data_IF_068176894200
#
_entry.id   IF_068176894200
#
_cell.length_a   1.000
_cell.length_b   1.000
_cell.length_c   1.000
_cell.angle_alpha   90.00
_cell.angle_beta   90.00
_cell.angle_gamma   90.00
#
_symmetry.space_group_name_H-M   'P 1'
#
loop_
_entity.id
_entity.type
_entity.pdbx_description
1 polymer ?
#
# COMPACT_ATOMS: atom_id res chain seq x y z
N UNK A 1 -1.82 -1.06 -9.17
CA UNK A 1 -1.41 -1.49 -7.58
C UNK A 1 -0.30 -0.05 -7.83
N UNK A 2 -0.08 0.46 -6.41
CA UNK A 2 0.10 1.38 -5.57
C UNK A 2 1.41 1.18 -5.22
N UNK A 3 2.62 1.87 -5.85
CA UNK A 3 4.09 1.76 -5.27
C UNK A 3 4.25 2.32 -3.65
N UNK A 4 5.27 1.99 -2.95
CA UNK A 4 5.58 3.15 -1.99
C UNK A 4 5.59 4.65 -2.57
N UNK A 5 6.65 4.83 -2.90
CA UNK A 5 7.03 5.95 -3.98
C UNK A 5 5.90 6.42 -4.48
N UNK A 6 4.71 5.85 -4.89
CA UNK A 6 3.49 6.77 -5.69
C UNK A 6 3.17 7.22 -4.20
N UNK A 7 2.66 6.32 -3.18
CA UNK A 7 2.34 6.91 -2.02
C UNK A 7 2.81 8.21 -1.00
N UNK A 8 4.54 8.00 -1.45
CA UNK A 8 5.26 9.19 -0.86
C UNK A 8 4.80 10.42 -1.71
N UNK A 9 4.93 10.17 -3.22
CA UNK A 9 4.38 11.48 -3.82
C UNK A 9 2.67 12.35 -3.63
N UNK A 10 2.10 11.09 -3.39
CA UNK A 10 0.86 11.62 -3.38
C UNK A 10 0.47 12.42 -1.43
N UNK A 11 1.12 11.94 -0.75
CA UNK A 11 1.28 12.52 0.54
C UNK A 11 2.22 14.26 0.04
N UNK A 12 3.18 14.30 -0.19
CA UNK A 12 3.60 15.18 -0.78
C UNK A 12 3.02 16.43 -1.35
N UNK A 13 1.92 15.42 -2.87
CA UNK A 13 1.14 16.35 -3.41
C UNK A 13 0.41 17.14 -2.84
N UNK A 14 -0.63 16.42 -1.98
CA UNK A 14 -1.31 17.08 -1.00
C UNK A 14 -0.81 17.70 0.46
N UNK A 15 0.33 17.44 0.94
CA UNK A 15 1.02 18.57 1.73
C UNK A 15 1.63 19.43 1.43
N UNK A 16 1.46 19.65 -0.01
CA UNK A 16 2.09 21.29 -0.82
C UNK A 16 0.73 22.09 -0.99
N UNK A 17 -0.54 21.18 -1.70
CA UNK A 17 -1.35 21.95 -1.65
C UNK A 17 -1.99 22.65 -0.37
N UNK A 18 -2.24 22.06 0.53
CA UNK A 18 -2.63 22.39 1.77
C UNK A 18 -1.66 23.47 2.42
N UNK A 19 -0.83 23.70 2.25
CA UNK A 19 0.34 24.34 2.73
C UNK A 19 0.77 23.83 4.53
N UNK A 20 0.82 22.64 4.08
CA UNK A 20 1.17 21.97 5.55
C UNK A 20 2.28 20.78 5.07
N UNK A 21 3.67 21.22 5.48
CA UNK A 21 4.38 19.84 4.79
C UNK A 21 4.88 18.93 6.04
N UNK A 22 4.52 19.63 7.42
CA UNK A 22 4.89 18.50 8.56
C UNK A 22 4.24 17.37 8.89
N UNK A 23 2.67 17.60 7.96
CA UNK A 23 1.55 16.63 8.55
C UNK A 23 1.44 15.67 7.15
N UNK A 24 1.55 14.49 7.64
CA UNK A 24 1.13 13.38 6.23
C UNK A 24 0.01 13.20 5.65
N UNK A 25 0.02 13.98 4.37
CA UNK A 25 -0.98 13.85 3.36
C UNK A 25 -1.85 15.67 3.37
N UNK A 26 -0.99 16.39 4.18
CA UNK A 26 -1.12 17.66 4.54
C UNK A 26 -2.68 17.98 5.51
N UNK A 27 -2.77 16.82 5.90
CA UNK A 27 -3.64 16.94 7.03
C UNK A 27 -5.40 16.02 6.66
N UNK A 28 -5.41 15.36 5.81
CA UNK A 28 -6.23 14.52 4.94
C UNK A 28 -6.41 13.49 5.22
N UNK A 29 -7.71 12.97 5.81
CA UNK A 29 -8.07 11.44 5.76
C UNK A 29 -7.73 10.61 4.53
N UNK A 30 -6.97 9.58 4.85
CA UNK A 30 -6.76 8.57 3.96
C UNK A 30 -7.25 7.66 4.39
N UNK A 31 -8.25 6.76 3.36
CA UNK A 31 -8.54 5.44 3.49
C UNK A 31 -8.23 4.80 1.80
N UNK A 32 -7.16 3.91 2.17
CA UNK A 32 -6.43 3.05 1.02
C UNK A 32 -7.69 1.57 1.25
N UNK A 33 -7.65 1.11 0.18
CA UNK A 33 -8.62 0.27 -0.48
C UNK A 33 -8.20 -0.83 -1.58
N UNK A 34 -7.63 -1.86 -1.68
CA UNK A 34 -7.38 -2.59 -2.40
C UNK A 34 -6.92 -4.65 -2.15
N UNK A 35 -6.76 -4.70 -2.71
CA UNK A 35 -6.34 -6.84 -2.61
C UNK A 35 -5.17 -6.59 -2.84
N UNK A 36 -4.20 -7.36 -2.06
CA UNK A 36 -2.43 -7.64 -2.34
C UNK A 36 -2.48 -8.67 -3.04
N UNK A 37 -3.63 -9.49 -3.60
CA UNK A 37 -3.22 -10.54 -4.52
C UNK A 37 -3.50 -10.11 -5.68
N UNK A 38 -3.60 -8.97 -5.89
CA UNK A 38 -3.49 -9.03 -7.64
C UNK A 38 -2.32 -8.59 -7.77
N UNK A 39 -2.18 -8.21 -9.26
CA UNK A 39 -0.40 -7.88 -9.53
C UNK A 39 0.43 -6.75 -9.11
N UNK A 40 1.72 -7.09 -8.73
CA UNK A 40 2.60 -5.88 -8.00
C UNK A 40 2.45 -4.75 -9.20
N UNK A 41 2.70 -3.82 -8.02
CA UNK A 41 3.45 -2.31 -9.10
C UNK A 41 4.49 -2.79 -9.93
N UNK A 42 4.11 -2.57 -11.07
CA UNK A 42 4.90 -3.04 -12.28
C UNK A 42 6.54 -2.14 -12.11
N UNK A 43 7.64 -2.88 -11.85
CA UNK A 43 9.05 -2.27 -11.62
C UNK A 43 9.55 -1.43 -10.33
N UNK A 44 7.61 -1.17 -9.63
CA UNK A 44 7.89 -0.58 -8.25
C UNK A 44 8.06 -1.21 -7.11
N UNK A 45 8.02 -0.89 -5.72
CA UNK A 45 8.22 -1.86 -4.51
C UNK A 45 6.74 -1.86 -3.81
N UNK A 46 6.34 -2.59 -3.94
CA UNK A 46 4.82 -2.72 -3.53
C UNK A 46 4.96 -2.59 -1.72
N UNK A 47 4.03 -2.03 -1.42
CA UNK A 47 4.03 -1.43 0.48
C UNK A 47 4.41 -2.37 0.82
N UNK A 48 3.51 -3.77 1.11
CA UNK A 48 3.55 -5.19 1.64
C UNK A 48 4.82 -5.58 1.61
N UNK A 49 5.99 -5.12 1.07
CA UNK A 49 7.02 -5.73 0.96
C UNK A 49 7.74 -5.40 1.91
N UNK A 50 8.71 -6.76 2.69
CA UNK A 50 9.18 -6.84 4.17
C UNK A 50 11.06 -6.35 4.05
N UNK A 51 11.35 -5.87 2.84
CA UNK A 51 12.37 -5.69 2.31
C UNK A 51 12.68 -4.27 2.46
N UNK A 52 12.76 -3.41 3.88
CA UNK A 52 13.23 -2.16 4.18
C UNK A 52 14.20 -1.85 3.84
N UNK A 53 14.97 -1.09 2.89
CA UNK A 53 15.89 -0.56 2.49
C UNK A 53 16.01 0.40 3.25
N UNK A 54 16.63 0.09 4.54
CA UNK A 54 16.45 0.92 5.67
C UNK A 54 18.16 1.26 5.85
N UNK A 55 19.26 0.84 5.04
CA UNK A 55 20.85 1.40 5.10
C UNK A 55 20.79 2.22 3.91
N UNK A 56 20.86 3.78 4.36
CA UNK A 56 21.38 4.21 3.31
C UNK A 56 22.71 4.40 3.62
N UNK A 57 23.02 3.75 2.63
CA UNK A 57 24.40 3.72 2.00
C UNK A 57 24.59 5.12 1.45
N UNK A 58 26.38 5.28 1.70
CA UNK A 58 26.74 7.08 1.03
C UNK A 58 26.12 7.31 -0.43
N UNK A 59 25.24 6.40 -0.86
CA UNK A 59 25.23 6.27 -2.67
C UNK A 59 23.43 6.65 -2.59
N UNK A 60 22.77 6.31 -1.55
CA UNK A 60 21.20 6.15 -1.82
C UNK A 60 20.49 7.46 -2.21
N UNK A 61 20.19 6.76 -3.19
CA UNK A 61 19.11 8.40 -4.59
C UNK A 61 18.24 8.72 -3.96
N UNK A 62 17.62 9.95 -4.55
CA UNK A 62 16.38 10.22 -4.15
C UNK A 62 15.47 9.69 -4.42
N UNK A 63 15.76 8.86 -5.26
CA UNK A 63 14.23 7.90 -5.53
C UNK A 63 14.44 6.88 -4.09
N UNK A 64 15.36 6.35 -3.81
CA UNK A 64 15.56 5.64 -2.80
C UNK A 64 15.04 5.83 -1.41
N UNK A 65 15.14 7.52 -1.05
CA UNK A 65 14.58 8.43 -0.17
C UNK A 65 12.96 7.99 -0.21
N UNK A 66 12.18 8.46 -1.16
CA UNK A 66 11.05 8.58 -1.32
C UNK A 66 9.85 7.07 -1.78
N UNK A 67 10.68 6.09 -1.91
CA UNK A 67 10.40 5.12 -1.35
C UNK A 67 10.74 5.00 0.16
N UNK A 68 11.49 4.77 0.69
CA UNK A 68 11.51 4.52 2.09
C UNK A 68 10.73 5.39 3.22
N UNK A 69 10.90 6.77 2.28
CA UNK A 69 9.53 7.99 3.01
C UNK A 69 7.82 7.14 2.73
N UNK A 70 8.22 6.87 1.75
CA UNK A 70 6.59 6.35 0.96
C UNK A 70 6.26 5.01 2.29
N UNK A 71 6.85 4.23 2.40
CA UNK A 71 7.12 2.76 3.20
C UNK A 71 7.18 3.37 4.77
N UNK A 72 7.62 4.25 4.98
CA UNK A 72 7.44 4.55 6.53
C UNK A 72 5.82 5.43 6.54
N UNK A 73 5.34 6.04 5.48
CA UNK A 73 3.74 6.73 5.58
C UNK A 73 3.24 5.31 5.85
N UNK A 74 2.98 4.62 4.91
CA UNK A 74 2.28 2.92 4.52
C UNK A 74 2.04 2.26 6.19
N UNK A 75 3.41 2.42 7.20
CA UNK A 75 3.08 1.98 8.57
C UNK A 75 2.58 2.71 9.25
N UNK A 76 1.90 3.84 8.78
CA UNK A 76 1.01 4.57 9.83
C UNK A 76 -0.29 4.10 9.75
N UNK A 77 -0.67 3.63 8.76
CA UNK A 77 -1.96 2.92 8.90
C UNK A 77 -2.13 1.79 9.55
N UNK A 78 -2.65 1.81 10.93
CA UNK A 78 -2.69 0.99 12.25
C UNK A 78 -3.79 0.40 11.95
N UNK A 79 -5.10 0.63 11.26
CA UNK A 79 -6.35 0.12 11.48
C UNK A 79 -6.81 -0.27 9.75
N UNK A 80 -6.97 -1.97 10.04
CA UNK A 80 -7.13 -2.74 8.92
C UNK A 80 -8.64 -3.41 8.85
N UNK A 81 -9.39 -3.20 7.98
CA UNK A 81 -10.55 -3.89 7.92
C UNK A 81 -10.80 -4.69 6.47
N UNK A 82 -10.88 -6.05 6.85
CA UNK A 82 -10.55 -7.15 5.81
C UNK A 82 -12.36 -7.44 5.71
N UNK A 83 -13.17 -7.29 4.09
CA UNK A 83 -13.79 -7.86 3.84
C UNK A 83 -13.74 -9.16 3.56
N UNK A 84 -14.87 -10.18 4.00
CA UNK A 84 -15.25 -11.26 3.72
C UNK A 84 -15.88 -11.85 2.71
N UNK A 85 -17.30 -11.06 2.30
CA UNK A 85 -18.18 -11.18 1.75
C UNK A 85 -18.25 -10.70 0.37
N UNK A 86 -17.75 -11.91 -0.86
CA UNK A 86 -17.52 -11.44 -1.92
C UNK A 86 -19.28 -11.36 -2.52
N UNK A 87 -19.25 -10.13 -3.31
CA UNK A 87 -20.74 -9.62 -3.82
C UNK A 87 -20.89 -9.80 -5.19
N UNK A 88 -19.31 -9.82 -5.85
CA UNK A 88 -19.71 -10.69 -7.09
C UNK A 88 -20.29 -12.12 -7.80
N UNK A 89 -19.67 -12.87 -6.89
CA UNK A 89 -19.76 -14.40 -7.87
C UNK A 89 -20.75 -15.03 -6.21
N UNK A 90 -21.62 -14.57 -6.33
CA UNK A 90 -22.98 -14.88 -5.21
C UNK A 90 -23.46 -16.89 -5.54
N UNK A 91 -23.49 -16.97 -6.50
CA UNK A 91 -23.92 -18.55 -6.45
C UNK A 91 -22.24 -19.36 -7.04
N UNK A 92 -21.81 -19.29 -5.83
CA UNK A 92 -20.33 -20.50 -5.65
C UNK A 92 -20.64 -22.03 -5.70
N UNK A 93 -20.03 -22.89 -6.53
CA UNK A 93 -20.19 -24.05 -6.67
C UNK A 93 -19.22 -24.61 -5.56
N UNK A 94 -19.31 -25.78 -5.36
CA UNK A 94 -18.52 -26.45 -3.98
C UNK A 94 -16.87 -26.41 -4.08
N UNK A 95 -16.52 -26.17 -5.44
CA UNK A 95 -14.84 -26.43 -5.51
C UNK A 95 -14.66 -24.83 -5.61
N UNK A 96 -15.50 -23.87 -5.50
CA UNK A 96 -14.93 -22.39 -5.38
C UNK A 96 -15.16 -22.14 -4.16
N UNK A 97 -15.74 -22.68 -3.17
CA UNK A 97 -15.89 -22.45 -1.48
C UNK A 97 -14.49 -23.47 -1.42
N UNK A 98 -13.90 -24.42 -1.57
CA UNK A 98 -12.91 -24.77 -1.00
C UNK A 98 -11.73 -24.26 -2.05
N UNK A 99 -11.43 -23.46 -2.87
CA UNK A 99 -10.63 -22.46 -3.53
C UNK A 99 -10.74 -21.50 -2.36
N UNK A 100 -12.05 -20.37 -2.64
CA UNK A 100 -11.37 -19.66 -1.21
C UNK A 100 -11.15 -20.27 0.21
N UNK A 101 -11.44 -20.82 0.53
CA UNK A 101 -10.48 -21.62 1.90
C UNK A 101 -9.42 -21.74 1.59
N UNK A 102 -9.07 -22.69 0.65
CA UNK A 102 -7.61 -22.28 0.14
C UNK A 102 -6.61 -20.79 0.55
N UNK A 103 -7.42 -20.10 -0.08
CA UNK A 103 -6.85 -18.80 -0.21
C UNK A 103 -7.04 -17.43 1.10
N UNK A 104 -7.22 -18.33 2.02
CA UNK A 104 -7.69 -17.89 3.52
C UNK A 104 -6.64 -17.35 4.33
N UNK A 105 -5.25 -18.45 4.20
CA UNK A 105 -4.65 -18.16 4.67
C UNK A 105 -2.93 -17.62 3.61
N UNK A 106 -3.30 -17.03 2.19
CA UNK A 106 -2.65 -16.43 1.55
C UNK A 106 -2.12 -15.21 1.65
#
# INVERSE_FOLDING_TARGET
MLSSRDLYKISNRLSAIRNNPHVPFGGINIILCGDFAQLPPVKAIPLYDHNILLSPSAGSTAHDQEVALGKTLWHQFITVVILQQNMRQTSMLQEDFKYRTALENM
#
